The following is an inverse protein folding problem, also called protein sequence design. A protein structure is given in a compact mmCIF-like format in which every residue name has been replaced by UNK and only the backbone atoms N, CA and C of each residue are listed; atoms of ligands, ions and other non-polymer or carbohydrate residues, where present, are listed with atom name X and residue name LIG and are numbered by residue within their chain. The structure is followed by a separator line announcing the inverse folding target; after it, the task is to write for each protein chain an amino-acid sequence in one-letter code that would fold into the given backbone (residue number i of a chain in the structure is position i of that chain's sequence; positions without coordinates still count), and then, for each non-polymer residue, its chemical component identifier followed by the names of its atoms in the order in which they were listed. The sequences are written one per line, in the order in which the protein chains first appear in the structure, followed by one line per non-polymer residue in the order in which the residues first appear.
data_IF_313295177883
#
_entry.id   IF_313295177883
#
_cell.length_a   1.000
_cell.length_b   1.000
_cell.length_c   1.000
_cell.angle_alpha   90.00
_cell.angle_beta   90.00
_cell.angle_gamma   90.00
#
_symmetry.space_group_name_H-M   'P 1'
#
loop_
_entity.id
_entity.type
_entity.pdbx_description
1 polymer ?
#
# COMPACT_ATOMS: atom_id res chain seq x y z
N UNK A 1 23.96 -14.84 -23.36
CA UNK A 1 24.21 -12.51 -23.36
C UNK A 1 24.91 -12.57 -21.98
N UNK A 2 25.32 -11.60 -21.57
CA UNK A 2 25.97 -10.99 -20.26
C UNK A 2 24.92 -10.27 -20.25
N UNK A 3 24.48 -11.28 -18.79
CA UNK A 3 23.65 -10.55 -17.59
C UNK A 3 24.45 -9.34 -17.30
N UNK A 4 23.99 -8.25 -17.16
CA UNK A 4 24.33 -6.77 -16.54
C UNK A 4 24.48 -6.85 -15.30
N UNK A 5 23.64 -7.32 -14.23
CA UNK A 5 23.26 -7.38 -13.01
C UNK A 5 23.51 -9.10 -12.76
N UNK A 6 24.17 -9.24 -11.49
CA UNK A 6 23.87 -10.49 -10.93
C UNK A 6 22.89 -10.69 -10.04
N UNK A 7 22.27 -9.55 -9.11
CA UNK A 7 20.36 -10.09 -8.38
C UNK A 7 19.94 -8.77 -9.24
N UNK A 8 18.52 -9.34 -8.77
CA UNK A 8 17.47 -8.17 -8.88
C UNK A 8 16.73 -8.07 -7.63
N UNK A 9 16.71 -7.00 -6.64
CA UNK A 9 15.77 -6.94 -5.84
C UNK A 9 14.60 -6.05 -5.87
N UNK A 10 13.63 -6.58 -5.77
CA UNK A 10 11.95 -5.64 -5.98
C UNK A 10 11.64 -5.36 -4.51
N UNK A 11 11.12 -4.24 -4.29
CA UNK A 11 10.36 -3.71 -3.07
C UNK A 11 9.68 -3.23 -3.64
N UNK A 12 8.54 -4.00 -2.70
CA UNK A 12 7.08 -3.75 -2.46
C UNK A 12 6.60 -2.45 -1.52
N UNK A 13 6.62 -1.48 -1.93
CA UNK A 13 6.28 0.24 -0.98
C UNK A 13 5.16 0.26 -0.71
N UNK A 14 4.27 -0.75 -0.02
CA UNK A 14 3.35 -0.26 -0.06
C UNK A 14 2.64 0.86 1.30
N UNK A 15 1.13 1.19 1.06
CA UNK A 15 0.25 1.68 2.31
C UNK A 15 0.79 1.60 3.48
N UNK A 16 0.07 0.03 3.66
CA UNK A 16 0.04 -0.66 5.31
C UNK A 16 1.22 -1.13 5.41
N UNK A 17 1.52 -2.03 4.70
CA UNK A 17 2.87 -2.85 4.96
C UNK A 17 3.99 -2.82 3.51
N UNK A 18 4.97 -2.71 3.80
CA UNK A 18 6.03 -3.24 2.94
C UNK A 18 7.26 -3.99 2.71
N UNK A 19 7.73 -4.41 1.98
CA UNK A 19 8.57 -6.13 1.82
C UNK A 19 9.27 -5.88 0.88
N UNK A 20 10.71 -6.91 0.67
CA UNK A 20 11.21 -7.15 -0.67
C UNK A 20 11.02 -8.68 -0.39
N UNK A 21 11.47 -8.64 -2.04
CA UNK A 21 12.22 -10.21 -2.63
C UNK A 21 13.01 -9.78 -3.81
N UNK A 22 14.62 -11.34 -3.69
CA UNK A 22 15.12 -10.91 -4.27
C UNK A 22 15.40 -12.53 -5.27
N UNK A 23 16.19 -12.21 -6.16
CA UNK A 23 16.26 -13.49 -6.96
C UNK A 23 18.25 -13.33 -7.71
N UNK A 24 18.36 -13.95 -7.65
CA UNK A 24 19.89 -13.98 -8.15
C UNK A 24 19.69 -14.53 -10.40
N UNK A 25 20.57 -13.60 -10.41
CA UNK A 25 20.02 -14.01 -11.84
C UNK A 25 20.42 -15.11 -12.93
N UNK A 26 21.47 -15.85 -12.37
CA UNK A 26 21.84 -17.04 -12.19
C UNK A 26 20.76 -18.16 -12.06
N UNK A 27 19.92 -18.42 -10.80
CA UNK A 27 18.99 -19.05 -10.79
C UNK A 27 17.55 -17.87 -10.79
N UNK A 28 16.58 -17.39 -11.57
CA UNK A 28 15.84 -16.80 -11.56
C UNK A 28 14.23 -16.96 -11.24
N UNK A 29 13.94 -18.45 -11.39
CA UNK A 29 13.04 -19.33 -11.18
C UNK A 29 13.04 -19.19 -9.17
N UNK A 30 13.89 -19.04 -8.68
CA UNK A 30 14.18 -18.98 -7.18
C UNK A 30 14.09 -17.20 -6.29
N UNK A 31 13.25 -17.69 -6.19
CA UNK A 31 12.75 -16.21 -5.47
C UNK A 31 12.83 -16.24 -3.62
N UNK A 32 13.98 -15.35 -3.05
CA UNK A 32 13.55 -15.64 -1.83
C UNK A 32 12.86 -14.06 -1.57
N UNK A 33 12.01 -14.62 -0.82
CA UNK A 33 10.64 -14.07 0.30
C UNK A 33 11.73 -13.62 1.46
N UNK A 34 11.68 -12.10 1.97
CA UNK A 34 11.66 -11.72 3.59
C UNK A 34 10.58 -11.82 4.61
N UNK A 35 11.21 -12.84 5.28
CA UNK A 35 10.30 -13.55 6.27
C UNK A 35 10.79 -13.15 7.79
N UNK A 36 11.71 -12.98 8.37
CA UNK A 36 12.15 -12.07 9.57
C UNK A 36 11.53 -10.52 9.64
N UNK A 37 11.59 -10.40 10.41
CA UNK A 37 11.77 -8.61 10.77
C UNK A 37 12.12 -8.06 12.36
N UNK A 38 12.81 -7.53 12.61
CA UNK A 38 13.13 -6.87 14.02
C UNK A 38 12.22 -6.40 14.64
N UNK A 39 11.35 -6.84 15.74
CA UNK A 39 10.36 -6.50 16.34
C UNK A 39 9.12 -7.04 15.85
N UNK A 40 9.09 -8.19 14.95
CA UNK A 40 8.38 -8.91 15.00
C UNK A 40 8.54 -10.22 15.97
N UNK A 41 6.56 -10.96 16.14
CA UNK A 41 7.10 -11.59 16.58
C UNK A 41 7.98 -13.24 16.47
N UNK A 42 8.55 -13.75 17.23
CA UNK A 42 9.32 -14.64 17.55
C UNK A 42 8.42 -15.92 16.68
N UNK A 43 9.30 -16.59 15.69
CA UNK A 43 8.74 -17.59 14.65
C UNK A 43 7.40 -17.39 13.92
N UNK A 44 6.82 -16.08 13.92
CA UNK A 44 5.67 -15.76 12.71
C UNK A 44 6.22 -14.92 11.56
N UNK A 45 5.90 -15.99 10.67
CA UNK A 45 6.61 -15.90 8.96
C UNK A 45 6.26 -14.46 8.79
N UNK A 46 5.89 -13.69 8.90
CA UNK A 46 5.67 -12.15 8.11
C UNK A 46 6.21 -11.67 6.60
N UNK A 47 5.93 -11.94 5.40
CA UNK A 47 6.79 -11.17 4.51
C UNK A 47 6.63 -10.05 4.22
N UNK A 48 5.66 -8.91 4.92
CA UNK A 48 6.27 -7.91 5.06
C UNK A 48 6.03 -7.40 6.50
N UNK A 49 6.75 -6.02 6.54
CA UNK A 49 6.87 -5.47 7.75
C UNK A 49 5.63 -3.97 7.77
N UNK A 50 5.05 -3.58 8.83
CA UNK A 50 4.21 -2.44 8.21
C UNK A 50 4.97 -0.91 7.72
N UNK A 51 4.35 -0.24 7.30
CA UNK A 51 5.11 0.95 7.10
C UNK A 51 4.78 2.14 7.31
N UNK A 52 5.72 2.06 8.63
CA UNK A 52 6.22 2.88 9.35
C UNK A 52 7.26 3.22 9.91
N UNK A 53 7.79 4.73 10.78
CA UNK A 53 9.36 4.47 10.33
C UNK A 53 9.26 5.99 11.74
N UNK A 54 9.93 5.52 12.35
CA UNK A 54 10.55 6.34 13.55
C UNK A 54 11.32 7.11 13.36
N UNK A 55 11.19 8.92 13.52
CA UNK A 55 12.50 9.72 13.83
C UNK A 55 12.89 9.86 15.11
N UNK A 56 14.02 10.14 15.27
CA UNK A 56 14.36 10.77 16.53
C UNK A 56 14.06 12.57 16.56
N UNK A 57 14.01 13.28 17.78
CA UNK A 57 13.57 14.92 17.65
C UNK A 57 14.52 15.42 16.82
N UNK A 58 15.61 15.24 16.23
CA UNK A 58 17.07 15.66 15.37
C UNK A 58 16.61 15.13 14.10
N UNK A 59 15.63 14.72 13.61
CA UNK A 59 15.53 13.83 12.43
C UNK A 59 16.29 12.55 11.87
N UNK A 60 17.23 11.99 12.72
CA UNK A 60 17.81 10.97 12.79
C UNK A 60 16.91 9.87 12.54
N UNK A 61 17.18 8.69 11.51
CA UNK A 61 16.50 7.94 11.53
C UNK A 61 16.70 6.60 12.76
N UNK A 62 15.70 6.19 13.12
CA UNK A 62 15.64 5.06 14.29
C UNK A 62 15.37 3.86 13.87
N UNK A 63 14.28 3.60 13.70
CA UNK A 63 13.61 2.46 12.82
C UNK A 63 12.94 2.26 12.13
N UNK A 64 12.67 1.35 11.72
CA UNK A 64 11.04 1.37 10.71
C UNK A 64 10.46 -0.09 11.20
N UNK A 65 9.11 -0.23 10.68
CA UNK A 65 8.62 -1.03 10.93
C UNK A 65 8.18 -1.59 12.50
N UNK A 66 7.71 -3.23 12.49
CA UNK A 66 7.62 -3.33 13.81
C UNK A 66 8.37 -2.61 14.77
N UNK A 67 9.98 -2.77 14.64
CA UNK A 67 10.83 -1.81 15.35
C UNK A 67 10.16 -0.37 15.82
N UNK A 68 9.67 0.34 14.80
CA UNK A 68 9.51 1.08 15.12
C UNK A 68 8.25 1.45 15.81
N UNK A 69 7.01 0.70 15.29
CA UNK A 69 6.04 0.49 16.33
C UNK A 69 6.69 0.21 18.14
N UNK A 70 7.21 -1.05 18.26
CA UNK A 70 7.43 -1.29 19.53
C UNK A 70 8.70 -0.04 20.26
N UNK A 71 9.76 0.48 19.56
CA UNK A 71 10.40 1.45 20.29
C UNK A 71 9.48 2.59 20.66
N UNK A 72 8.75 3.30 19.28
CA UNK A 72 7.72 4.10 20.08
C UNK A 72 6.81 4.20 21.39
N UNK A 73 6.18 3.18 21.41
CA UNK A 73 5.50 2.17 22.15
C UNK A 73 6.31 2.51 23.41
N UNK A 74 7.34 1.74 23.61
CA UNK A 74 8.15 1.75 24.85
C UNK A 74 8.83 3.40 25.56
N UNK A 75 8.76 4.18 24.51
CA UNK A 75 8.74 5.52 24.90
C UNK A 75 8.22 6.02 26.21
N UNK A 76 8.79 6.77 27.07
CA UNK A 76 8.31 7.39 28.35
C UNK A 76 7.18 8.58 27.60
N UNK A 77 6.14 8.93 27.68
CA UNK A 77 4.82 9.74 27.27
C UNK A 77 5.32 10.76 27.09
N UNK A 78 6.13 11.55 27.86
CA UNK A 78 6.86 13.18 27.32
C UNK A 78 7.83 12.82 26.41
N UNK A 79 8.71 12.18 26.60
CA UNK A 79 9.85 12.06 25.33
C UNK A 79 9.05 11.69 23.86
N UNK A 80 7.75 10.43 23.70
CA UNK A 80 7.38 10.04 23.01
C UNK A 80 6.45 10.99 21.95
N UNK A 81 6.45 12.17 22.89
CA UNK A 81 5.92 14.23 22.48
C UNK A 81 7.36 14.54 21.24
N UNK A 82 8.00 14.44 21.55
CA UNK A 82 9.21 15.03 20.93
C UNK A 82 9.51 14.32 19.52
N UNK A 83 9.21 12.81 19.50
CA UNK A 83 9.96 11.88 18.76
C UNK A 83 8.98 11.64 17.32
N UNK A 84 9.08 11.28 16.66
CA UNK A 84 8.44 11.70 14.56
C UNK A 84 8.34 10.37 14.39
N UNK A 85 7.08 10.09 14.77
CA UNK A 85 6.03 8.54 14.37
C UNK A 85 5.34 9.05 13.21
N UNK A 86 5.73 8.15 12.09
CA UNK A 86 5.09 8.37 10.86
C UNK A 86 4.44 7.10 10.27
N UNK A 87 2.92 6.98 9.80
CA UNK A 87 2.22 5.40 9.31
C UNK A 87 1.55 5.94 8.16
N UNK A 88 1.42 5.16 7.42
CA UNK A 88 0.40 5.36 6.02
C UNK A 88 0.71 6.60 5.16
N UNK A 89 2.11 7.01 4.97
CA UNK A 89 2.74 8.33 5.05
C UNK A 89 2.27 7.86 2.87
N UNK A 90 2.77 6.95 2.44
CA UNK A 90 2.31 6.96 1.01
C UNK A 90 1.17 7.48 0.41
N UNK A 91 0.33 7.54 1.38
CA UNK A 91 -1.06 8.12 0.74
C UNK A 91 -0.83 9.64 0.52
N UNK A 92 -0.10 10.03 1.54
CA UNK A 92 0.50 11.40 0.83
C UNK A 92 0.94 12.08 -0.47
N UNK A 93 1.49 10.73 -1.27
CA UNK A 93 1.91 11.05 -3.23
C UNK A 93 0.70 11.05 -3.23
N UNK A 94 -0.38 10.00 -3.27
CA UNK A 94 -1.90 9.67 -3.32
C UNK A 94 -2.46 11.20 -3.77
N UNK A 95 -2.99 11.52 -2.15
CA UNK A 95 -3.45 12.52 -1.93
C UNK A 95 -3.44 14.31 -2.53
N UNK A 96 -2.02 14.61 -3.02
CA UNK A 96 -1.22 15.99 -3.09
C UNK A 96 -1.45 16.23 -4.55
N UNK A 97 -2.30 17.10 -4.76
CA UNK A 97 -2.62 17.21 -6.56
C UNK A 97 -1.27 17.70 -7.37
N UNK A 98 -0.86 19.01 -6.40
CA UNK A 98 0.72 19.35 -6.72
C UNK A 98 1.93 18.80 -6.04
N UNK A 99 1.85 17.49 -6.17
CA UNK A 99 3.19 16.84 -5.45
C UNK A 99 4.80 17.66 -5.99
N UNK A 100 5.40 17.47 -5.21
CA UNK A 100 6.67 18.32 -5.06
C UNK A 100 7.67 17.77 -4.29
N UNK A 101 9.08 18.35 -4.55
CA UNK A 101 10.46 17.52 -3.64
C UNK A 101 10.27 18.38 -1.80
N UNK A 102 9.61 19.26 -2.45
CA UNK A 102 9.20 20.01 -0.74
C UNK A 102 7.84 19.52 -0.14
N UNK A 103 7.19 18.85 -0.64
CA UNK A 103 6.11 18.62 0.02
C UNK A 103 6.12 17.51 1.23
N UNK A 104 5.94 18.14 2.68
CA UNK A 104 6.29 17.69 3.61
C UNK A 104 4.91 16.93 4.23
N UNK A 105 5.15 15.63 5.19
CA UNK A 105 4.35 14.98 5.93
C UNK A 105 4.55 15.23 7.09
N UNK A 106 3.46 15.38 7.72
CA UNK A 106 2.83 15.50 9.25
C UNK A 106 3.18 13.92 10.00
N UNK A 107 4.21 13.53 10.94
CA UNK A 107 4.51 12.69 11.69
C UNK A 107 3.08 12.76 13.08
N UNK A 108 3.15 11.70 14.10
CA UNK A 108 2.06 11.93 14.68
C UNK A 108 1.66 12.94 15.86
N UNK A 109 2.90 13.64 16.17
CA UNK A 109 2.89 14.95 17.29
C UNK A 109 2.60 16.34 16.73
N UNK A 110 2.47 16.27 15.47
CA UNK A 110 1.98 17.53 14.72
C UNK A 110 3.26 18.29 13.71
N UNK A 111 4.37 17.64 13.82
CA UNK A 111 5.49 18.11 13.59
C UNK A 111 5.93 17.62 11.97
N UNK A 112 6.28 18.46 11.02
CA UNK A 112 6.27 18.39 9.50
C UNK A 112 7.90 18.11 8.80
N UNK A 113 7.89 17.14 7.95
CA UNK A 113 9.32 16.73 7.63
C UNK A 113 9.34 16.43 6.16
N UNK A 114 9.96 16.95 5.32
CA UNK A 114 9.98 16.88 3.60
C UNK A 114 9.58 15.26 3.53
N UNK A 115 8.87 14.71 2.81
CA UNK A 115 8.62 14.10 2.65
C UNK A 115 9.34 13.11 1.66
N UNK A 116 10.41 13.51 0.99
CA UNK A 116 11.31 12.53 0.21
C UNK A 116 12.25 11.99 1.18
N UNK A 117 13.04 13.21 2.07
CA UNK A 117 13.52 12.94 3.14
C UNK A 117 13.11 11.56 4.10
N UNK A 118 11.86 11.11 4.83
CA UNK A 118 11.39 9.78 5.18
C UNK A 118 11.17 8.95 4.30
N UNK A 119 10.65 8.97 2.53
CA UNK A 119 10.65 8.01 2.15
C UNK A 119 12.18 7.45 1.50
N UNK A 120 13.28 8.42 1.82
CA UNK A 120 14.78 8.25 1.51
C UNK A 120 14.98 7.05 2.84
N UNK A 121 14.70 7.74 3.98
CA UNK A 121 15.16 6.49 5.18
C UNK A 121 14.29 5.54 5.02
N UNK A 122 13.05 5.11 4.83
CA UNK A 122 12.90 3.68 3.96
C UNK A 122 13.05 2.54 3.26
N UNK A 123 13.55 3.62 2.28
CA UNK A 123 13.95 2.68 1.00
C UNK A 123 15.62 2.21 1.13
N UNK A 124 16.51 3.30 2.33
CA UNK A 124 17.59 2.76 2.38
C UNK A 124 17.62 2.02 3.35
N UNK A 125 16.47 1.37 4.12
CA UNK A 125 16.60 0.72 5.56
C UNK A 125 16.40 -0.32 4.27
N UNK A 126 15.23 -0.91 3.14
CA UNK A 126 15.52 -2.11 3.02
C UNK A 126 16.48 -2.26 1.83
N UNK A 127 17.56 -1.35 1.22
CA UNK A 127 18.17 -1.29 0.95
C UNK A 127 19.27 -1.64 1.71
N UNK A 128 19.71 -1.68 2.51
CA UNK A 128 20.63 -2.45 4.03
C UNK A 128 20.11 -3.68 4.16
N UNK A 129 18.87 -3.78 4.41
CA UNK A 129 18.26 -5.32 4.67
C UNK A 129 18.81 -6.00 3.62
N UNK A 130 17.69 -5.60 2.48
CA UNK A 130 18.09 -6.77 1.29
C UNK A 130 19.80 -6.54 1.49
N UNK A 131 20.50 -6.22 1.31
CA UNK A 131 21.70 -6.70 0.32
C UNK A 131 22.94 -7.51 2.12
N UNK A 132 22.33 -7.12 2.88
CA UNK A 132 22.31 -8.14 4.15
C UNK A 132 21.63 -9.58 4.00
N UNK A 133 20.78 -9.58 3.44
CA UNK A 133 20.18 -11.06 3.28
C UNK A 133 20.64 -11.65 1.91
N UNK A 134 21.10 -11.01 0.81
CA UNK A 134 21.40 -11.25 -0.45
C UNK A 134 23.11 -11.94 0.39
N UNK A 135 24.11 -11.02 0.77
CA UNK A 135 25.51 -11.23 1.03
C UNK A 135 25.34 -12.92 1.97
N UNK A 136 24.17 -13.25 3.13
CA UNK A 136 24.08 -14.17 3.45
C UNK A 136 23.83 -15.32 3.25
N UNK A 137 23.28 -15.17 1.84
CA UNK A 137 23.10 -16.27 0.44
C UNK A 137 23.75 -16.60 -0.48
N UNK A 138 24.67 -15.60 -0.46
CA UNK A 138 25.90 -15.54 -1.42
C UNK A 138 27.49 -15.32 -0.90
N UNK A 139 28.04 -16.39 -1.62
CA UNK A 139 29.49 -16.97 -0.92
C UNK A 139 30.36 -15.77 -1.29
N UNK A 140 30.16 -15.02 -2.77
CA UNK A 140 30.74 -13.50 -3.58
C UNK A 140 30.55 -12.48 -2.66
N UNK A 141 31.18 -11.56 -2.72
CA UNK A 141 31.24 -9.73 -2.41
C UNK A 141 30.33 -9.69 -3.68
N UNK A 142 29.25 -8.87 -3.56
CA UNK A 142 28.67 -8.37 -4.61
C UNK A 142 28.97 -6.80 -4.81
N UNK A 143 28.93 -6.08 -5.92
CA UNK A 143 29.72 -4.51 -5.57
C UNK A 143 27.78 -4.09 -6.31
N UNK A 144 27.97 -3.03 -5.53
CA UNK A 144 26.80 -2.06 -5.52
C UNK A 144 26.13 -1.84 -7.03
N UNK A 145 26.73 -1.67 -7.94
CA UNK A 145 26.86 -1.43 -9.60
C UNK A 145 25.95 -3.39 -10.03
N UNK A 146 26.06 -4.20 -9.31
CA UNK A 146 25.37 -5.97 -9.79
C UNK A 146 24.08 -5.72 -9.36
N UNK A 147 23.94 -4.88 -8.64
CA UNK A 147 22.04 -4.82 -8.29
C UNK A 147 20.91 -4.36 -9.00
N UNK A 148 20.43 -4.66 -9.55
CA UNK A 148 19.13 -4.16 -10.43
C UNK A 148 17.94 -4.06 -9.18
N UNK A 149 17.32 -3.17 -8.76
CA UNK A 149 16.46 -2.62 -8.12
C UNK A 149 15.08 -2.44 -8.75
N UNK A 150 14.35 -3.07 -8.65
CA UNK A 150 12.97 -2.62 -8.72
C UNK A 150 12.05 -2.20 -7.74
N UNK A 151 11.21 -0.98 -7.76
CA UNK A 151 10.11 -1.01 -6.96
C UNK A 151 8.75 -0.81 -7.47
N UNK A 152 8.04 -0.93 -6.60
CA UNK A 152 6.22 -1.15 -7.23
C UNK A 152 5.82 0.09 -7.21
N UNK A 153 5.09 0.19 -7.93
CA UNK A 153 4.25 2.02 -7.65
C UNK A 153 2.47 1.54 -8.09
N UNK A 154 1.44 1.90 -7.64
CA UNK A 154 0.14 2.04 -8.05
C UNK A 154 0.03 2.20 -9.60
N UNK A 155 -0.83 1.61 -10.34
CA UNK A 155 -1.16 2.48 -11.95
C UNK A 155 -1.65 3.74 -12.19
N UNK A 156 -2.35 3.92 -10.86
CA UNK A 156 -3.44 5.05 -11.02
C UNK A 156 -2.23 6.47 -11.31
N UNK A 157 -0.88 6.37 -10.79
CA UNK A 157 0.06 7.57 -10.09
C UNK A 157 0.61 8.12 -11.35
N UNK A 158 0.46 9.56 -10.88
CA UNK A 158 0.97 10.29 -12.88
C UNK A 158 2.78 10.14 -12.25
N UNK A 159 3.31 10.91 -13.65
CA UNK A 159 4.49 10.81 -13.79
C UNK A 159 5.29 11.19 -12.37
N UNK A 160 4.62 12.42 -12.04
CA UNK A 160 5.61 13.47 -10.81
C UNK A 160 5.80 12.40 -9.74
N UNK A 161 4.92 11.45 -9.11
CA UNK A 161 4.74 10.55 -7.89
C UNK A 161 5.77 9.57 -8.20
N UNK A 162 5.72 9.07 -9.42
CA UNK A 162 6.99 8.05 -9.76
C UNK A 162 8.20 8.47 -10.21
N UNK A 163 8.49 9.98 -10.63
CA UNK A 163 9.43 10.78 -10.08
C UNK A 163 9.79 11.18 -8.50
N UNK A 164 8.90 11.46 -8.17
CA UNK A 164 9.08 11.42 -6.69
C UNK A 164 10.16 10.11 -5.87
N UNK A 165 9.00 8.99 -6.32
CA UNK A 165 10.01 7.83 -5.77
C UNK A 165 11.54 7.49 -6.38
N UNK A 166 11.44 7.45 -7.51
CA UNK A 166 13.05 8.05 -8.37
C UNK A 166 14.47 8.50 -7.37
N UNK A 167 13.55 10.01 -6.98
CA UNK A 167 14.51 10.65 -6.55
C UNK A 167 14.85 10.07 -5.02
N UNK A 168 13.69 9.72 -4.08
CA UNK A 168 13.74 9.04 -2.84
C UNK A 168 15.07 7.98 -3.30
N UNK A 169 14.51 7.06 -3.75
CA UNK A 169 15.72 6.01 -4.44
C UNK A 169 17.52 6.42 -4.31
N UNK A 170 17.81 7.19 -5.17
CA UNK A 170 18.75 8.74 -5.45
C UNK A 170 19.05 9.45 -3.55
N UNK A 171 18.43 9.63 -3.22
CA UNK A 171 18.62 10.03 -2.01
C UNK A 171 19.08 8.51 -0.61
N UNK A 172 18.18 7.49 -1.01
CA UNK A 172 18.62 6.33 -0.17
C UNK A 172 19.64 5.66 -0.96
N UNK A 173 20.50 5.87 -1.47
CA UNK A 173 21.48 5.19 -2.39
C UNK A 173 21.48 3.90 -2.81
N UNK A 174 20.13 3.61 -3.38
CA UNK A 174 20.16 2.76 -4.00
C UNK A 174 20.33 2.45 -5.31
N UNK A 175 20.58 3.66 -6.02
CA UNK A 175 20.82 3.30 -7.25
C UNK A 175 21.74 5.24 -7.50
N UNK A 176 22.82 5.55 -8.32
CA UNK A 176 23.31 6.85 -8.87
C UNK A 176 22.30 6.99 -9.83
N UNK A 177 22.12 8.75 -9.84
CA UNK A 177 21.89 9.55 -11.22
C UNK A 177 22.32 9.13 -12.45
N UNK A 178 24.11 8.76 -12.04
CA UNK A 178 24.62 8.22 -13.31
C UNK A 178 24.51 6.75 -13.97
N UNK A 179 23.48 5.73 -13.30
CA UNK A 179 23.34 4.29 -13.27
C UNK A 179 22.00 4.17 -13.36
N UNK A 180 20.85 5.20 -13.85
CA UNK A 180 19.44 4.97 -13.97
C UNK A 180 19.08 4.03 -14.41
N UNK A 181 19.83 2.97 -15.40
CA UNK A 181 19.35 1.63 -15.84
C UNK A 181 19.60 0.50 -14.77
N UNK A 182 19.94 0.86 -13.78
CA UNK A 182 19.58 0.17 -12.65
C UNK A 182 18.60 -0.12 -11.51
N UNK A 183 17.69 1.21 -11.67
CA UNK A 183 16.76 1.45 -11.12
C UNK A 183 15.30 1.12 -12.02
N UNK A 184 14.24 0.25 -12.15
CA UNK A 184 13.27 0.16 -12.78
C UNK A 184 11.78 0.51 -11.88
N UNK A 185 10.97 1.36 -12.26
CA UNK A 185 9.59 1.64 -11.60
C UNK A 185 8.60 0.50 -12.02
N UNK A 186 8.32 -0.55 -11.31
CA UNK A 186 7.17 -1.52 -11.85
C UNK A 186 5.73 -0.75 -11.41
N UNK A 187 4.84 -1.38 -12.27
CA UNK A 187 3.44 -1.07 -12.10
C UNK A 187 3.37 -2.46 -11.07
N UNK A 188 2.94 -2.14 -9.89
CA UNK A 188 1.89 -2.93 -8.62
C UNK A 188 0.79 -4.39 -9.55
N UNK A 189 0.06 -4.15 -10.52
CA UNK A 189 -1.03 -4.60 -11.36
C UNK A 189 -0.03 -5.61 -12.30
N UNK A 190 0.92 -4.75 -13.28
CA UNK A 190 1.83 -5.61 -14.24
C UNK A 190 2.40 -6.90 -13.45
N UNK A 191 3.12 -6.54 -12.03
CA UNK A 191 3.90 -7.34 -11.62
C UNK A 191 3.02 -8.51 -10.58
N UNK A 192 1.80 -7.92 -10.41
CA UNK A 192 0.75 -9.05 -9.78
C UNK A 192 0.54 -9.90 -11.15
N UNK A 193 0.20 -9.69 -12.34
CA UNK A 193 -0.41 -10.30 -13.75
C UNK A 193 1.10 -11.20 -14.15
N UNK A 194 2.13 -10.76 -14.14
CA UNK A 194 3.42 -11.51 -14.79
C UNK A 194 3.33 -12.39 -13.72
N UNK A 195 3.42 -12.35 -12.66
CA UNK A 195 3.65 -13.67 -11.30
C UNK A 195 2.48 -14.38 -11.15
N UNK A 196 1.27 -14.28 -11.28
CA UNK A 196 -0.20 -15.16 -11.48
C UNK A 196 0.20 -15.92 -12.79
N UNK A 197 0.91 -15.37 -14.11
CA UNK A 197 1.15 -16.46 -15.54
C UNK A 197 2.11 -17.40 -14.96
N UNK A 198 2.72 -17.20 -13.76
CA UNK A 198 3.89 -18.53 -13.52
C UNK A 198 2.96 -19.53 -12.64
N UNK A 199 1.90 -18.86 -12.14
CA UNK A 199 0.96 -20.12 -10.88
C UNK A 199 0.48 -20.60 -11.76
N UNK A 200 0.46 -22.20 -11.39
CA UNK A 200 -0.32 -23.70 -11.86
C UNK A 200 -1.92 -23.44 -11.48
N UNK A 201 -2.51 -24.18 -12.71
CA UNK A 201 -4.23 -24.24 -12.48
C UNK A 201 -4.40 -24.44 -11.13
N UNK A 202 -4.21 -25.17 -10.27
CA UNK A 202 -4.70 -25.76 -9.10
C UNK A 202 -4.29 -24.51 -7.86
N UNK A 203 -3.43 -23.12 -8.11
CA UNK A 203 -3.39 -22.34 -7.86
C UNK A 203 -4.64 -21.15 -7.49
N UNK A 204 -5.59 -21.45 -8.59
CA UNK A 204 -6.11 -20.81 -9.68
C UNK A 204 -8.03 -21.32 -8.80
N UNK A 205 -8.38 -20.32 -8.42
CA UNK A 205 -9.91 -20.86 -7.69
C UNK A 205 -10.82 -20.51 -8.53
N UNK A 206 -11.78 -21.39 -9.30
CA UNK A 206 -12.54 -21.16 -10.02
C UNK A 206 -14.19 -20.68 -9.23
N UNK A 207 -14.50 -19.79 -9.71
CA UNK A 207 -15.98 -19.12 -8.66
C UNK A 207 -17.07 -19.26 -9.38
N UNK A 208 -16.93 -19.84 -10.58
CA UNK A 208 -18.02 -20.10 -11.48
C UNK A 208 -18.36 -21.52 -10.91
N UNK A 209 -18.02 -22.17 -10.01
CA UNK A 209 -17.51 -24.15 -9.67
C UNK A 209 -18.96 -23.33 -8.17
N UNK A 210 -19.64 -24.14 -8.13
CA UNK A 210 -20.31 -23.91 -6.81
C UNK A 210 -19.35 -25.15 -5.55
N UNK A 211 -18.81 -24.96 -4.06
CA UNK A 211 -18.40 -25.48 -3.53
C UNK A 211 -18.74 -27.30 -3.63
N UNK A 212 -18.00 -27.99 -4.15
CA UNK A 212 -18.34 -29.58 -4.34
C UNK A 212 -17.75 -30.05 -3.33
N UNK A 213 -18.71 -30.61 -2.51
CA UNK A 213 -19.00 -31.38 -1.48
C UNK A 213 -18.51 -33.07 -2.16
N UNK A 214 -17.34 -33.75 -1.73
CA UNK A 214 -17.07 -34.70 -2.19
C UNK A 214 -16.09 -35.10 -3.55
N UNK A 215 -14.73 -34.49 -3.17
CA UNK A 215 -13.74 -35.26 -3.97
C UNK A 215 -13.52 -35.77 -4.95
N UNK A 216 -14.04 -35.34 -6.09
CA UNK A 216 -13.40 -35.73 -7.79
C UNK A 216 -13.27 -34.78 -7.96
N UNK A 217 -11.94 -35.17 -9.15
CA UNK A 217 -10.97 -34.46 -9.68
C UNK A 217 -12.06 -33.55 -10.72
N UNK A 218 -11.69 -32.38 -10.45
CA UNK A 218 -12.40 -31.71 -11.93
C UNK A 218 -11.38 -31.67 -13.16
N UNK A 219 -11.08 -32.00 -14.26
CA UNK A 219 -10.53 -32.12 -15.08
C UNK A 219 -11.49 -31.04 -16.22
N UNK A 220 -11.15 -29.72 -16.12
CA UNK A 220 -12.30 -28.64 -16.49
C UNK A 220 -12.03 -27.33 -16.66
N UNK A 221 -10.76 -26.77 -16.33
CA UNK A 221 -10.27 -25.50 -16.14
C UNK A 221 -9.25 -25.52 -17.70
N UNK A 222 -9.52 -24.69 -18.58
CA UNK A 222 -8.70 -24.71 -20.06
C UNK A 222 -7.34 -23.83 -19.83
N UNK A 223 -6.38 -23.52 -20.34
CA UNK A 223 -5.31 -22.70 -19.91
C UNK A 223 -5.59 -21.30 -20.00
N UNK A 224 -5.42 -20.12 -20.05
CA UNK A 224 -5.38 -18.92 -19.95
C UNK A 224 -5.39 -18.86 -21.26
N UNK A 225 -6.19 -18.55 -22.51
CA UNK A 225 -5.77 -17.93 -24.04
C UNK A 225 -5.61 -16.93 -24.19
N UNK A 226 -4.37 -16.19 -25.13
CA UNK A 226 -4.68 -15.09 -25.73
C UNK A 226 -5.29 -13.88 -25.80
N UNK A 227 -6.61 -14.42 -25.92
CA UNK A 227 -8.22 -14.32 -25.85
C UNK A 227 -8.63 -13.76 -24.76
N UNK A 228 -7.67 -14.16 -23.53
CA UNK A 228 -8.76 -14.13 -22.43
C UNK A 228 -8.26 -12.82 -21.65
N UNK A 229 -9.68 -12.27 -21.02
CA UNK A 229 -9.29 -11.17 -20.59
C UNK A 229 -9.62 -10.75 -19.05
N UNK A 230 -8.75 -10.09 -18.42
CA UNK A 230 -8.61 -10.15 -16.82
C UNK A 230 -8.34 -8.63 -16.23
N UNK A 231 -9.06 -9.22 -15.46
CA UNK A 231 -9.36 -8.13 -14.73
C UNK A 231 -7.98 -8.01 -13.03
N UNK A 232 -7.04 -7.27 -12.62
CA UNK A 232 -6.15 -7.09 -11.37
C UNK A 232 -6.43 -6.19 -10.40
N UNK A 233 -7.51 -6.63 -9.39
CA UNK A 233 -8.09 -5.64 -8.74
C UNK A 233 -6.80 -5.87 -7.08
N UNK A 234 -6.76 -5.26 -7.09
CA UNK A 234 -5.52 -4.23 -5.64
C UNK A 234 -6.46 -3.63 -4.88
N UNK A 235 -7.05 -4.06 -4.03
CA UNK A 235 -7.28 -3.88 -3.07
C UNK A 235 -6.28 -3.60 -1.52
N UNK A 236 -5.56 -2.75 -2.23
CA UNK A 236 -4.50 -2.41 -1.09
C UNK A 236 -5.33 -1.78 0.56
N UNK A 237 -3.81 -1.14 0.93
CA UNK A 237 -4.45 -0.48 2.56
C UNK A 237 -4.49 1.15 2.13
N UNK A 238 -3.96 1.54 1.21
CA UNK A 238 -4.08 2.88 0.65
C UNK A 238 -5.57 3.07 -0.46
N UNK A 239 -5.12 2.68 -0.97
CA UNK A 239 -6.32 2.74 -2.76
C UNK A 239 -6.63 1.04 -2.57
N UNK A 240 -7.51 1.26 -3.75
CA UNK A 240 -8.21 -0.06 -4.67
C UNK A 240 -7.70 0.58 -6.24
N UNK A 241 -6.74 0.12 -6.63
CA UNK A 241 -6.55 -0.14 -7.86
C UNK A 241 -6.93 -0.88 -9.07
N UNK A 242 -7.62 -1.17 -10.37
CA UNK A 242 -8.00 -2.23 -10.86
C UNK A 242 -7.31 -1.56 -12.46
N UNK A 243 -6.60 -2.44 -12.92
CA UNK A 243 -6.58 -2.59 -14.33
C UNK A 243 -7.15 -4.00 -15.16
N UNK A 244 -7.48 -3.61 -16.40
CA UNK A 244 -7.80 -4.88 -17.32
C UNK A 244 -6.70 -5.26 -17.80
N UNK A 245 -6.06 -6.19 -18.10
CA UNK A 245 -5.27 -7.27 -18.82
C UNK A 245 -5.54 -8.11 -19.60
N UNK A 246 -4.88 -7.83 -21.28
CA UNK A 246 -4.93 -9.20 -22.05
C UNK A 246 -3.28 -9.75 -22.36
N UNK A 247 -3.32 -10.82 -22.74
CA UNK A 247 -2.00 -11.57 -22.45
C UNK A 247 -1.86 -11.35 -24.36
N UNK A 248 -1.36 -10.59 -25.08
CA UNK A 248 -0.11 -10.85 -26.51
C UNK A 248 0.65 -11.65 -26.71
N UNK A 249 -0.02 -12.23 -27.80
CA UNK A 249 1.29 -13.55 -28.63
C UNK A 249 1.57 -12.58 -29.97
N UNK A 250 2.90 -13.43 -30.14
CA UNK A 250 3.64 -15.03 -29.39
C UNK A 250 4.72 -14.58 -28.15
N UNK A 251 4.79 -12.87 -27.89
CA UNK A 251 5.74 -12.59 -27.19
C UNK A 251 5.33 -12.47 -25.58
N UNK A 252 4.29 -12.97 -25.20
CA UNK A 252 3.14 -12.82 -23.91
C UNK A 252 3.62 -11.20 -23.55
N UNK A 253 3.15 -10.27 -24.13
CA UNK A 253 3.40 -9.21 -23.23
C UNK A 253 1.79 -9.10 -23.19
N UNK A 254 2.11 -7.93 -21.80
CA UNK A 254 0.74 -7.33 -21.05
C UNK A 254 0.19 -5.99 -21.63
N UNK A 255 -1.04 -6.45 -22.25
CA UNK A 255 -1.66 -5.08 -23.29
C UNK A 255 -2.62 -4.75 -21.68
N UNK A 256 -2.36 -3.40 -21.89
CA UNK A 256 -3.77 -2.44 -20.59
C UNK A 256 -4.65 -2.39 -21.84
N UNK A 257 -6.05 -2.76 -21.53
CA UNK A 257 -7.12 -2.80 -22.64
C UNK A 257 -8.17 -1.37 -22.10
N UNK A 258 -7.98 -0.89 -21.28
CA UNK A 258 -8.81 0.40 -20.30
C UNK A 258 -8.11 0.95 -19.12
N UNK A 259 -7.56 2.40 -19.19
CA UNK A 259 -6.79 3.26 -18.72
C UNK A 259 -7.12 2.80 -17.29
N UNK A 260 -5.76 2.61 -16.25
CA UNK A 260 -6.15 2.28 -14.67
C UNK A 260 -6.94 2.85 -14.39
N UNK A 261 -7.92 2.59 -13.16
CA UNK A 261 -8.85 3.28 -12.50
C UNK A 261 -8.20 2.64 -11.11
N UNK A 262 -9.07 3.86 -9.97
CA UNK A 262 -8.69 3.63 -8.74
C UNK A 262 -9.16 4.52 -7.92
N UNK A 263 -8.52 5.05 -6.36
CA UNK A 263 -9.19 5.87 -5.42
C UNK A 263 -8.53 5.50 -4.20
N UNK A 264 -8.90 6.39 -2.94
CA UNK A 264 -7.94 6.16 -1.75
C UNK A 264 -9.03 5.54 -1.53
N UNK A 265 -9.86 4.20 -1.78
CA UNK A 265 -10.73 3.18 -1.48
C UNK A 265 -10.33 2.26 -0.70
N UNK A 266 -8.85 2.23 -0.12
CA UNK A 266 -8.40 0.70 0.57
C UNK A 266 -9.00 0.60 1.85
N UNK A 267 -8.41 -0.34 2.67
CA UNK A 267 -8.63 -0.35 4.06
C UNK A 267 -8.09 0.94 5.32
N UNK A 268 -7.87 1.93 4.66
CA UNK A 268 -7.34 3.25 5.62
C UNK A 268 -8.97 3.56 5.87
N UNK A 269 -10.02 3.76 4.90
CA UNK A 269 -11.36 4.26 5.08
C UNK A 269 -12.40 3.19 6.42
N UNK A 270 -11.92 2.45 6.71
CA UNK A 270 -12.04 1.47 7.78
C UNK A 270 -11.47 1.81 9.03
N UNK A 271 -10.38 2.72 9.12
CA UNK A 271 -9.88 3.24 10.12
C UNK A 271 -10.05 4.83 10.51
N UNK A 272 -10.66 5.34 9.67
CA UNK A 272 -11.35 6.65 9.32
C UNK A 272 -12.74 6.31 9.91
N UNK A 273 -13.25 5.21 9.47
CA UNK A 273 -14.71 5.07 10.35
C UNK A 273 -14.51 4.49 11.70
N UNK A 274 -13.73 3.87 12.11
CA UNK A 274 -13.53 3.43 13.29
C UNK A 274 -13.05 5.04 14.02
N UNK A 275 -12.17 5.63 13.59
CA UNK A 275 -11.62 6.70 14.92
C UNK A 275 -13.21 7.84 14.61
N UNK A 276 -14.20 8.18 13.63
CA UNK A 276 -15.47 8.91 13.67
C UNK A 276 -16.13 8.23 14.55
N UNK A 277 -16.50 7.14 14.72
CA UNK A 277 -17.35 6.08 15.99
C UNK A 277 -16.17 6.59 17.21
N UNK A 278 -15.12 7.04 17.32
CA UNK A 278 -14.58 7.06 18.53
C UNK A 278 -14.92 8.61 19.05
N UNK A 279 -15.21 8.98 18.09
CA UNK A 279 -15.32 10.75 17.95
C UNK A 279 -16.73 10.65 18.55
N UNK A 280 -17.81 10.00 17.93
CA UNK A 280 -19.26 9.99 18.63
C UNK A 280 -19.19 9.53 19.76
N UNK A 281 -18.72 8.58 20.46
CA UNK A 281 -19.04 7.97 21.58
C UNK A 281 -18.29 8.56 22.76
N UNK A 282 -17.18 9.42 22.41
CA UNK A 282 -16.25 9.72 23.50
C UNK A 282 -16.31 11.74 23.38
N UNK A 283 -16.35 12.05 22.37
CA UNK A 283 -16.49 13.44 21.45
C UNK A 283 -15.35 13.83 20.98
N UNK A 284 -15.34 14.45 20.06
CA UNK A 284 -13.82 14.72 19.05
C UNK A 284 -12.80 15.68 19.66
N UNK A 285 -13.27 16.37 20.81
CA UNK A 285 -12.39 17.25 21.74
C UNK A 285 -11.68 16.43 22.00
N UNK A 286 -12.12 15.45 22.72
CA UNK A 286 -11.43 14.76 23.30
C UNK A 286 -10.69 13.52 22.96
N UNK A 287 -11.04 13.10 21.54
CA UNK A 287 -10.17 12.38 20.74
C UNK A 287 -9.07 13.42 20.37
N UNK A 288 -9.32 14.72 19.97
CA UNK A 288 -8.11 15.44 19.09
C UNK A 288 -7.40 15.90 20.49
N UNK A 289 -7.64 15.70 21.70
CA UNK A 289 -6.96 16.04 22.90
C UNK A 289 -5.89 14.86 23.14
N UNK A 290 -6.42 13.68 23.34
CA UNK A 290 -6.06 12.34 23.42
C UNK A 290 -4.62 12.59 22.42
N UNK A 291 -4.83 12.34 20.98
CA UNK A 291 -3.93 12.56 20.32
C UNK A 291 -3.05 13.36 20.74
N UNK A 292 -3.16 14.48 20.87
CA UNK A 292 -1.91 15.72 20.83
C UNK A 292 -1.20 15.18 22.29
N UNK A 293 -1.94 14.84 23.45
CA UNK A 293 -1.17 14.99 24.42
C UNK A 293 -1.10 13.32 25.22
N UNK A 294 -1.27 12.19 24.34
CA UNK A 294 -0.90 10.96 24.08
C UNK A 294 -0.65 9.93 23.11
N UNK A 295 0.76 10.29 22.08
CA UNK A 295 0.74 10.33 20.91
C UNK A 295 0.72 8.88 20.54
N UNK A 296 1.81 8.42 21.47
CA UNK A 296 2.29 6.68 21.69
C UNK A 296 1.03 5.98 21.76
N UNK A 297 0.33 6.10 23.18
CA UNK A 297 -1.17 5.62 23.10
C UNK A 297 -2.36 5.47 22.23
N UNK A 298 -2.40 6.37 21.55
CA UNK A 298 -2.78 6.31 19.45
C UNK A 298 -2.71 5.21 19.27
N UNK A 299 -1.36 5.32 18.95
CA UNK A 299 -0.75 4.47 18.24
C UNK A 299 -0.72 3.05 18.37
N UNK A 300 -0.88 2.34 19.56
CA UNK A 300 -1.05 1.20 20.63
C UNK A 300 -2.55 1.30 20.42
N UNK A 301 -3.77 2.06 20.44
CA UNK A 301 -5.01 1.98 19.81
C UNK A 301 -5.46 1.66 18.63
N UNK A 302 -4.80 2.71 17.22
CA UNK A 302 -5.04 2.25 15.98
C UNK A 302 -4.61 0.32 15.99
N UNK A 303 -2.44 0.07 16.35
CA UNK A 303 -2.62 -1.08 16.24
C UNK A 303 -3.41 -2.30 16.63
N UNK A 304 -3.94 -2.08 17.79
CA UNK A 304 -5.30 -2.66 18.76
C UNK A 304 -6.52 -3.17 17.81
N UNK A 305 -6.64 -2.36 17.02
CA UNK A 305 -7.72 -1.93 16.23
C UNK A 305 -7.67 -2.74 14.42
N UNK A 306 -6.67 -2.45 14.35
CA UNK A 306 -6.04 -3.37 12.85
C UNK A 306 -5.79 -4.28 12.97
N UNK A 307 -5.24 -5.39 14.22
CA UNK A 307 -5.24 -6.35 14.36
C UNK A 307 -6.79 -7.38 14.54
N UNK A 308 -7.48 -6.60 14.88
CA UNK A 308 -8.72 -7.02 14.98
C UNK A 308 -9.84 -7.16 13.69
N UNK A 309 -9.16 -5.55 13.19
CA UNK A 309 -10.32 -5.60 11.76
C UNK A 309 -9.66 -6.40 10.98
N UNK A 310 -8.21 -7.01 10.84
CA UNK A 310 -7.87 -8.18 9.86
C UNK A 310 -8.34 -9.22 10.52
N UNK A 311 -8.66 -9.71 10.86
CA UNK A 311 -9.41 -10.80 12.17
C UNK A 311 -11.26 -11.08 11.32
N UNK A 312 -11.81 -9.62 10.73
CA UNK A 312 -13.40 -9.69 10.53
C UNK A 312 -13.29 -10.39 9.36
N UNK A 313 -14.21 -10.75 9.31
CA UNK A 313 -14.88 -11.53 8.23
C UNK A 313 -16.56 -11.79 7.40
N UNK A 314 -16.96 -11.76 6.99
CA UNK A 314 -18.65 -11.60 6.47
C UNK A 314 -18.88 -12.62 6.81
N UNK A 315 -18.57 -13.76 7.43
CA UNK A 315 -19.58 -15.30 7.48
C UNK A 315 -18.64 -15.20 9.23
N UNK A 316 -18.35 -14.17 9.82
CA UNK A 316 -18.12 -14.46 11.31
C UNK A 316 -18.84 -13.74 12.01
N UNK A 317 -19.68 -14.16 12.90
CA UNK A 317 -20.39 -14.19 13.97
C UNK A 317 -20.40 -13.19 14.89
N UNK A 318 -18.80 -13.94 15.58
CA UNK A 318 -18.30 -13.61 16.83
C UNK A 318 -17.74 -11.99 17.15
N UNK A 319 -18.06 -11.43 18.19
CA UNK A 319 -17.95 -10.28 18.64
C UNK A 319 -16.45 -9.74 18.70
N UNK A 320 -15.55 -8.70 18.47
CA UNK A 320 -14.19 -8.15 18.58
C UNK A 320 -14.19 -7.82 19.61
N UNK A 321 -13.47 -8.15 20.24
CA UNK A 321 -12.78 -7.48 21.38
C UNK A 321 -11.35 -6.27 21.21
N UNK A 322 -11.36 -5.02 21.29
CA UNK A 322 -10.41 -4.01 20.87
C UNK A 322 -9.89 -3.20 22.32
N UNK A 323 -8.53 -3.65 22.81
CA UNK A 323 -8.13 -2.93 23.67
C UNK A 323 -7.77 -1.72 24.11
N UNK A 324 -8.57 -0.91 24.63
CA UNK A 324 -8.46 0.60 24.82
C UNK A 324 -6.48 0.91 25.93
N UNK A 325 -6.26 1.38 25.28
CA UNK A 325 -4.79 1.60 26.51
C UNK A 325 -5.05 2.37 27.71
N UNK A 326 -4.73 1.88 29.00
CA UNK A 326 -4.85 2.57 30.20
C UNK A 326 -5.02 3.51 29.89
N UNK A 327 -3.74 4.27 29.64
CA UNK A 327 -3.82 5.64 29.34
C UNK A 327 -4.72 6.44 28.37
N UNK A 328 -5.59 5.71 27.56
CA UNK A 328 -7.19 6.29 26.94
C UNK A 328 -8.45 6.34 28.32
N UNK A 329 -8.65 5.71 28.91
CA UNK A 329 -8.82 5.37 30.13
C UNK A 329 -8.97 6.12 30.81
N UNK A 330 -8.03 6.07 31.67
CA UNK A 330 -7.65 7.39 32.57
C UNK A 330 -7.64 8.39 31.98
N UNK A 331 -7.18 8.73 30.91
CA UNK A 331 -7.57 10.46 30.55
C UNK A 331 -8.78 10.61 30.29
N UNK A 332 -9.54 9.79 29.64
CA UNK A 332 -11.32 10.04 29.30
C UNK A 332 -11.97 10.65 30.83
N UNK A 333 -11.35 9.59 31.32
CA UNK A 333 -12.57 9.63 33.28
C UNK A 333 -11.66 11.16 33.66
N UNK A 334 -10.61 11.59 34.01
CA UNK A 334 -10.01 12.88 34.33
C UNK A 334 -10.65 14.52 33.21
N UNK A 335 -10.70 13.66 32.33
CA UNK A 335 -11.57 14.77 31.16
C UNK A 335 -12.58 15.02 31.40
N UNK A 336 -13.26 14.03 31.55
CA UNK A 336 -15.47 14.02 30.89
C UNK A 336 -15.87 13.80 32.72
N UNK A 337 -14.70 13.63 33.85
CA UNK A 337 -15.76 12.67 35.02
C UNK A 337 -16.39 11.89 35.01
N UNK A 338 -16.65 10.98 33.80
CA UNK A 338 -17.09 9.76 33.69
C UNK A 338 -16.30 8.58 33.51
N UNK A 339 -16.81 7.80 33.55
CA UNK A 339 -16.13 6.46 32.54
C UNK A 339 -16.36 5.74 30.97
N UNK A 340 -15.44 5.25 30.65
CA UNK A 340 -15.74 4.99 29.33
C UNK A 340 -17.31 3.86 29.29
N UNK A 341 -17.02 3.31 30.16
CA UNK A 341 -18.89 2.10 29.83
C UNK A 341 -19.90 3.48 30.10
N UNK A 342 -20.21 4.06 30.82
CA UNK A 342 -20.66 5.68 31.26
C UNK A 342 -21.12 6.25 29.54
N UNK A 343 -19.91 6.43 28.87
CA UNK A 343 -19.23 7.04 27.78
C UNK A 343 -20.67 5.91 26.63
N UNK A 344 -20.20 4.63 26.52
CA UNK A 344 -20.85 4.03 25.81
C UNK A 344 -22.35 3.80 26.09
N UNK A 345 -22.91 3.74 27.39
CA UNK A 345 -24.25 3.47 27.24
C UNK A 345 -24.58 5.08 27.36
N UNK A 346 -24.43 6.15 27.15
CA UNK A 346 -24.59 7.39 26.98
C UNK A 346 -24.92 7.40 25.09
N UNK A 347 -23.73 6.61 24.45
CA UNK A 347 -23.97 7.07 22.76
C UNK A 347 -25.00 6.35 22.01
N UNK A 348 -25.87 5.57 22.34
CA UNK A 348 -27.19 5.27 21.45
C UNK A 348 -26.16 4.19 20.83
N UNK A 349 -25.25 3.46 20.64
CA UNK A 349 -24.84 2.93 19.55
C UNK A 349 -24.66 0.90 20.44
N UNK A 350 -26.00 0.25 19.63
CA UNK A 350 -26.43 -0.41 20.74
C UNK A 350 -25.40 -1.68 20.59
N UNK A 351 -24.59 -2.06 19.05
CA UNK A 351 -24.00 -2.79 18.74
C UNK A 351 -22.58 -2.80 19.31
N UNK A 352 -22.28 -1.83 20.23
CA UNK A 352 -20.97 -1.55 20.87
C UNK A 352 -21.02 -1.49 22.17
N UNK A 353 -20.42 -2.61 23.35
CA UNK A 353 -20.34 -2.77 24.95
C UNK A 353 -18.98 -2.78 25.24
N UNK A 354 -19.04 -2.15 26.57
CA UNK A 354 -18.42 -2.06 27.43
C UNK A 354 -17.78 -3.68 28.20
N UNK A 355 -17.15 -4.58 27.74
CA UNK A 355 -17.04 -6.22 27.79
C UNK A 355 -16.53 -5.79 29.63
N UNK A 356 -16.59 -6.96 30.51
CA UNK A 356 -15.79 -7.02 31.53
C UNK A 356 -14.99 -7.16 32.30
N UNK A 357 -14.09 -7.90 31.18
CA UNK A 357 -12.53 -7.46 30.96
C UNK A 357 -11.86 -6.50 30.65
N UNK A 358 -13.00 -5.28 30.53
CA UNK A 358 -12.31 -3.92 30.42
C UNK A 358 -12.08 -3.36 28.48
N UNK A 359 -12.73 -4.14 27.42
CA UNK A 359 -12.35 -4.04 26.50
C UNK A 359 -13.38 -3.76 25.67
N UNK A 360 -13.24 -2.83 24.63
CA UNK A 360 -14.49 -2.09 23.41
C UNK A 360 -14.77 -3.62 22.55
N UNK A 361 -15.97 -3.86 23.18
CA UNK A 361 -16.61 -5.03 22.25
C UNK A 361 -17.38 -4.60 21.50
N UNK A 362 -17.27 -4.66 19.92
CA UNK A 362 -18.28 -4.67 18.91
C UNK A 362 -18.58 -5.98 18.20
N UNK A 363 -19.95 -6.11 17.51
CA UNK A 363 -20.64 -7.05 17.47
C UNK A 363 -20.15 -7.24 16.04
N UNK A 364 -20.55 -8.19 15.29
CA UNK A 364 -20.92 -8.78 13.61
C UNK A 364 -21.08 -7.80 12.54
N UNK A 365 -22.10 -6.83 13.18
CA UNK A 365 -22.80 -5.61 12.91
C UNK A 365 -22.06 -4.35 12.92
N UNK A 366 -21.28 -4.42 14.02
CA UNK A 366 -20.98 -3.27 14.34
C UNK A 366 -19.60 -2.80 13.28
N UNK A 367 -18.76 -4.20 13.08
CA UNK A 367 -17.90 -4.28 12.44
C UNK A 367 -18.31 -4.22 10.92
N UNK A 368 -19.21 -4.80 10.64
CA UNK A 368 -19.67 -4.65 9.23
C UNK A 368 -19.97 -3.02 9.11
N UNK A 369 -20.41 -2.14 9.48
CA UNK A 369 -20.86 -0.61 9.48
C UNK A 369 -19.28 -0.26 9.44
N UNK A 370 -18.47 -0.69 10.17
CA UNK A 370 -17.00 -0.30 9.80
C UNK A 370 -16.59 0.18 8.43
N UNK A 371 -16.96 -1.47 7.81
CA UNK A 371 -16.31 -1.67 6.04
C UNK A 371 -17.26 -0.89 5.07
N UNK A 372 -18.97 -0.58 5.25
CA UNK A 372 -19.59 -0.16 4.38
C UNK A 372 -19.56 0.66 3.87
N UNK A 373 -18.61 2.26 4.46
CA UNK A 373 -18.42 3.20 4.20
C UNK A 373 -17.22 2.73 2.72
N UNK A 374 -16.21 1.96 3.07
CA UNK A 374 -15.30 1.95 1.85
C UNK A 374 -15.94 1.19 1.23
N UNK A 375 -16.87 0.07 1.05
CA UNK A 375 -17.14 -1.18 0.48
C UNK A 375 -18.00 -0.32 -0.82
N UNK A 376 -18.87 0.58 -0.33
CA UNK A 376 -20.05 1.20 -0.82
C UNK A 376 -19.04 2.35 -2.06
N UNK A 377 -17.63 2.59 -1.52
CA UNK A 377 -17.21 3.52 -2.77
C UNK A 377 -16.49 2.92 -3.28
N UNK A 378 -16.07 1.66 -3.15
CA UNK A 378 -15.76 0.78 -4.18
C UNK A 378 -16.43 0.74 -5.39
N UNK A 379 -17.73 -0.05 -5.11
CA UNK A 379 -18.95 -0.30 -5.72
C UNK A 379 -19.31 0.55 -6.31
N UNK A 380 -19.51 1.73 -5.93
CA UNK A 380 -19.85 2.94 -6.60
C UNK A 380 -18.49 3.68 -7.78
N UNK A 381 -17.43 3.39 -7.76
CA UNK A 381 -16.13 3.38 -8.55
C UNK A 381 -16.17 2.75 -9.77
N UNK A 382 -17.05 0.86 -9.23
CA UNK A 382 -16.79 -0.17 -10.31
C UNK A 382 -18.26 -0.32 -11.00
N UNK A 383 -19.10 0.25 -10.97
CA UNK A 383 -20.72 0.81 -11.75
C UNK A 383 -20.06 1.88 -12.03
N UNK A 384 -20.58 1.36 -13.48
CA UNK A 384 -20.54 2.61 -14.23
C UNK A 384 -21.40 3.40 -14.29
N UNK A 385 -21.36 4.85 -13.78
CA UNK A 385 -22.52 5.83 -13.58
C UNK A 385 -23.91 5.49 -13.72
N UNK A 386 -23.95 5.76 -12.52
CA UNK A 386 -25.80 6.23 -11.76
C UNK A 386 -24.97 7.90 -11.87
N UNK A 387 -24.74 8.48 -12.51
CA UNK A 387 -25.04 10.30 -12.91
C UNK A 387 -25.43 10.14 -14.29
N UNK A 388 -26.05 11.10 -14.30
CA UNK A 388 -27.52 11.23 -15.19
C UNK A 388 -26.68 11.89 -17.04
N UNK A 389 -26.45 10.70 -17.44
CA UNK A 389 -26.14 10.94 -18.75
C UNK A 389 -27.17 10.51 -19.89
N UNK A 390 -27.87 11.04 -21.17
CA UNK A 390 -28.43 10.02 -21.97
C UNK A 390 -27.83 9.22 -22.22
N UNK A 391 -28.52 7.63 -22.69
CA UNK A 391 -28.10 6.83 -23.08
C UNK A 391 -27.78 7.08 -25.12
N UNK A 392 -26.63 7.79 -25.28
CA UNK A 392 -26.34 7.90 -26.75
C UNK A 392 -25.31 7.11 -26.70
N UNK A 393 -25.28 6.06 -27.97
CA UNK A 393 -23.90 5.06 -28.34
C UNK A 393 -22.92 5.98 -28.71
N UNK A 394 -21.44 5.56 -27.55
CA UNK A 394 -20.57 6.01 -27.69
C UNK A 394 -19.85 4.82 -28.60
N UNK A 395 -19.70 4.74 -29.80
CA UNK A 395 -18.40 4.38 -30.20
C UNK A 395 -17.18 4.95 -30.17
N UNK A 396 -16.67 3.44 -29.52
CA UNK A 396 -15.07 3.82 -28.34
C UNK A 396 -14.51 4.54 -29.44
N UNK A 397 -13.72 6.01 -29.38
CA UNK A 397 -12.89 6.28 -29.75
C UNK A 397 -11.34 5.77 -29.53
N UNK A 398 -10.37 5.27 -30.48
CA UNK A 398 -9.27 4.83 -30.42
C UNK A 398 -8.24 5.36 -30.63
N UNK A 399 -7.24 5.58 -29.78
CA UNK A 399 -5.84 6.91 -30.02
C UNK A 399 -4.65 6.03 -29.57
N UNK A 400 -4.08 5.53 -31.05
CA UNK A 400 -2.69 4.52 -31.11
C UNK A 400 -1.54 6.13 -30.71
N UNK A 401 -1.09 5.93 -29.94
CA UNK A 401 0.16 6.49 -29.82
C UNK A 401 1.41 5.91 -30.01
N UNK A 402 2.79 6.67 -30.53
CA UNK A 402 4.10 6.09 -30.80
C UNK A 402 4.92 7.22 -30.20
N UNK A 403 5.50 6.32 -29.51
CA UNK A 403 7.06 7.38 -28.84
C UNK A 403 8.17 6.92 -29.26
N UNK A 404 8.98 7.84 -29.71
CA UNK A 404 10.81 7.76 -30.05
C UNK A 404 11.62 8.32 -29.44
N UNK A 405 12.46 8.03 -28.65
CA UNK A 405 13.19 8.96 -28.00
C UNK A 405 14.73 8.40 -28.46
N UNK A 406 15.15 9.78 -28.15
CA UNK A 406 16.60 10.32 -28.65
C UNK A 406 16.81 10.68 -27.36
N UNK A 407 18.74 11.08 -27.86
CA UNK A 407 19.31 11.05 -26.50
C UNK A 407 19.49 12.61 -26.00
N UNK A 408 18.54 13.67 -26.23
CA UNK A 408 17.65 15.03 -25.61
C UNK A 408 16.45 14.95 -26.16
N UNK A 409 15.95 14.59 -26.99
CA UNK A 409 14.13 14.41 -27.53
C UNK A 409 13.30 13.14 -27.07
N UNK A 410 11.89 13.91 -27.13
CA UNK A 410 10.74 12.78 -27.07
C UNK A 410 9.76 13.28 -28.38
N UNK A 411 9.81 12.25 -29.07
CA UNK A 411 8.89 12.77 -29.95
C UNK A 411 8.15 11.75 -29.76
N UNK A 412 6.62 12.20 -30.10
CA UNK A 412 5.09 11.42 -29.83
C UNK A 412 4.62 11.81 -30.79
N UNK A 413 3.72 10.86 -31.26
CA UNK A 413 2.73 10.77 -32.51
C UNK A 413 1.71 9.99 -32.13
N UNK A 414 0.49 10.62 -31.84
CA UNK A 414 -1.36 10.09 -31.85
C UNK A 414 -1.78 10.09 -32.95
N UNK A 415 -2.38 8.77 -33.32
CA UNK A 415 -3.36 8.98 -34.06
C UNK A 415 -4.91 7.98 -33.78
N UNK A 416 -5.58 9.26 -34.13
CA UNK A 416 -7.09 8.58 -33.56
C UNK A 416 -7.17 7.74 -34.90
N UNK A 417 -7.39 6.40 -34.64
CA UNK A 417 -7.93 5.53 -35.53
C UNK A 417 -8.95 5.12 -35.53
N UNK A 418 -10.14 6.21 -35.97
CA UNK A 418 -11.46 6.56 -36.41
C UNK A 418 -11.22 7.33 -37.74
N UNK A 419 -10.55 8.46 -36.86
CA UNK A 419 -10.85 10.11 -38.11
C UNK A 419 -9.67 9.84 -38.82
N UNK A 420 -8.44 8.97 -38.67
CA UNK A 420 -7.05 8.74 -39.45
C UNK A 420 -6.28 9.80 -38.66
N UNK A 421 -6.61 10.92 -37.77
CA UNK A 421 -6.46 11.90 -37.37
C UNK A 421 -5.05 11.85 -36.49
N UNK A 422 -4.04 12.80 -37.22
CA UNK A 422 -2.63 12.79 -36.66
C UNK A 422 -2.02 13.65 -35.99
N UNK A 423 -1.86 13.55 -34.66
CA UNK A 423 -1.17 14.79 -33.73
C UNK A 423 0.45 14.17 -33.70
N UNK A 424 1.18 15.19 -33.59
CA UNK A 424 2.51 15.32 -33.25
C UNK A 424 3.21 16.18 -32.28
N UNK A 425 3.91 15.91 -31.45
CA UNK A 425 4.62 16.76 -30.00
C UNK A 425 5.96 16.26 -30.33
N UNK A 426 6.63 17.40 -29.78
CA UNK A 426 8.20 16.77 -29.74
C UNK A 426 8.43 17.60 -28.55
N UNK A 427 9.14 17.20 -27.53
CA UNK A 427 10.17 17.80 -26.67
C UNK A 427 12.06 17.76 -26.73
N UNK A 428 12.37 18.89 -26.84
CA UNK A 428 13.64 18.57 -26.54
C UNK A 428 14.42 19.21 -25.03
N UNK A 429 15.17 18.26 -24.22
CA UNK A 429 15.16 18.69 -23.04
C UNK A 429 16.67 19.42 -22.86
N UNK A 430 16.96 20.11 -24.18
CA UNK A 430 17.80 20.73 -23.75
C UNK A 430 17.94 22.23 -24.54
N UNK A 431 16.41 23.00 -25.19
CA UNK A 431 16.48 23.98 -25.33
C UNK A 431 14.81 24.43 -24.63
N UNK A 432 15.39 25.16 -23.66
CA UNK A 432 14.09 26.26 -23.07
C UNK A 432 14.08 27.46 -23.68
#
# INVERSE_FOLDING_TARGET
VARPFSVVVAIDFGTTSSGYAFSFTEDPETIHMMRRWEGGDPGVANQKSPTCLLLTPDLRFHSFGFAARDSYHDLDPEEARHWLYFDKFKMKIHSTSDLTMETELESVNGRRVRAIEVFAHALRFFREHALKEVKDQSSSVLEGNEVRWVITVPAVWRQPAKQFMREAAYLAGLVTPDSPEQLLIALEPEAASIYCRKLRLHQVIDLSQRPVTNGLDVEGSRPFDSSDRYIVADCGGGTVDLTVHQIEQPQGTLKELYKASGGPYGAVGVDLAFEAMLCQIFGADFIESFKAKRPAAWVDLTIAFEARKRTAAPGRANSLNISLPFSFIDFYKRHRGQSVETALRKSNMNFIKWSSQGMLRLSAEAMHELFQPTINNIIKHIEPGAEGGSKGSFERREIRTTMQFGDTEIKVTAVDVATGQLVRASIDFLSN
#
